data_IF_337462537235
#
_entry.id   IF_337462537235
#
_cell.length_a   1.000
_cell.length_b   1.000
_cell.length_c   1.000
_cell.angle_alpha   90.00
_cell.angle_beta   90.00
_cell.angle_gamma   90.00
#
_symmetry.space_group_name_H-M   'P 1'
#
loop_
_entity.id
_entity.type
_entity.pdbx_description
1 polymer ?
#
# COMPACT_ATOMS: atom_id res chain seq x y z
N UNK A 1 -5.80 -24.49 -8.21
CA UNK A 1 -6.01 -23.59 -7.31
C UNK A 1 -5.35 -22.36 -8.43
N UNK A 2 -5.36 -20.95 -8.35
CA UNK A 2 -4.79 -20.01 -8.79
C UNK A 2 -3.25 -19.70 -8.49
N UNK A 3 -2.64 -19.03 -10.01
CA UNK A 3 -1.14 -18.93 -9.51
C UNK A 3 -1.00 -17.55 -8.59
N UNK A 4 -1.79 -16.99 -8.44
CA UNK A 4 -2.05 -15.74 -7.29
C UNK A 4 -3.07 -15.81 -6.30
N UNK A 5 -3.27 -15.96 -5.40
CA UNK A 5 -4.56 -15.63 -4.43
C UNK A 5 -4.79 -14.30 -3.83
N UNK A 6 -5.51 -13.26 -4.52
CA UNK A 6 -6.27 -12.09 -3.68
C UNK A 6 -4.03 -11.73 -3.39
N UNK A 7 -3.86 -10.91 -4.53
CA UNK A 7 -2.36 -10.38 -4.32
C UNK A 7 -3.23 -8.88 -3.77
N UNK A 8 -2.50 -8.76 -2.69
CA UNK A 8 -2.78 -7.23 -1.97
C UNK A 8 -2.05 -6.10 -2.55
N UNK A 9 -0.59 -5.85 -2.59
CA UNK A 9 0.36 -4.53 -3.23
C UNK A 9 1.08 -5.72 -3.95
N UNK A 10 1.54 -4.60 -5.08
CA UNK A 10 2.67 -4.71 -6.14
C UNK A 10 3.74 -3.83 -6.15
N UNK A 11 4.90 -3.55 -6.20
CA UNK A 11 5.82 -3.03 -5.96
C UNK A 11 6.78 -3.41 -6.65
N UNK A 12 6.93 -2.15 -7.95
CA UNK A 12 7.90 -2.26 -9.28
C UNK A 12 9.18 -1.88 -9.11
N UNK A 13 10.37 -2.28 -9.31
CA UNK A 13 11.39 -1.29 -9.06
C UNK A 13 12.32 -2.01 -10.72
N UNK A 14 11.93 -0.62 -11.28
CA UNK A 14 12.31 -0.76 -12.53
C UNK A 14 13.69 -0.52 -12.77
N UNK A 15 14.73 -0.18 -11.74
CA UNK A 15 15.96 0.14 -11.65
C UNK A 15 16.39 -1.76 -11.58
N UNK A 16 16.23 -2.76 -11.05
CA UNK A 16 16.51 -4.16 -10.35
C UNK A 16 15.44 -4.66 -11.84
N UNK A 17 14.57 -4.18 -12.81
CA UNK A 17 13.91 -4.96 -13.24
C UNK A 17 13.24 -6.24 -12.93
N UNK A 18 12.32 -5.62 -11.40
CA UNK A 18 11.90 -6.53 -10.67
C UNK A 18 10.62 -6.05 -10.58
N UNK A 19 9.64 -6.94 -10.11
CA UNK A 19 8.24 -6.60 -9.57
C UNK A 19 7.62 -7.55 -8.00
N UNK A 20 7.73 -7.32 -7.01
CA UNK A 20 7.10 -7.97 -5.90
C UNK A 20 5.87 -7.69 -5.25
N UNK A 21 5.41 -9.00 -5.85
CA UNK A 21 3.66 -9.09 -5.23
C UNK A 21 3.20 -9.69 -4.25
N UNK A 22 2.76 -9.37 -3.28
CA UNK A 22 2.37 -10.06 -2.40
C UNK A 22 1.10 -10.75 -2.52
N UNK A 23 1.25 -12.15 -2.52
CA UNK A 23 0.31 -12.72 -2.70
C UNK A 23 -0.17 -13.27 -1.22
N UNK A 24 -0.99 -12.61 -0.65
CA UNK A 24 -2.01 -12.40 0.53
C UNK A 24 -2.21 -13.32 1.03
N UNK A 25 -2.99 -14.32 0.09
CA UNK A 25 -3.47 -15.44 0.47
C UNK A 25 -2.81 -16.64 0.81
N UNK A 26 -1.99 -16.51 -0.07
CA UNK A 26 -0.64 -17.55 -0.40
C UNK A 26 0.36 -17.22 1.07
N UNK A 27 0.44 -16.09 1.55
CA UNK A 27 1.53 -16.02 2.44
C UNK A 27 2.77 -15.64 2.26
N UNK A 28 2.88 -15.11 1.15
CA UNK A 28 4.13 -15.02 0.36
C UNK A 28 4.46 -14.01 -0.30
N UNK A 29 5.31 -13.96 -0.62
CA UNK A 29 5.90 -12.67 -1.50
C UNK A 29 6.70 -13.15 -2.98
N UNK A 30 6.01 -13.37 -3.87
CA UNK A 30 6.59 -13.50 -5.83
C UNK A 30 7.10 -12.38 -5.99
N UNK A 31 8.56 -12.49 -6.56
CA UNK A 31 9.49 -11.85 -6.94
C UNK A 31 9.65 -12.23 -8.82
N UNK A 32 8.92 -11.26 -9.67
CA UNK A 32 9.34 -11.28 -10.71
C UNK A 32 10.30 -10.46 -11.58
N UNK A 33 10.62 -11.33 -13.00
CA UNK A 33 10.82 -9.84 -13.73
C UNK A 33 9.73 -9.10 -14.01
N UNK A 34 9.78 -7.84 -14.46
CA UNK A 34 8.89 -6.77 -14.86
C UNK A 34 7.34 -7.33 -15.98
N UNK A 35 8.30 -8.77 -16.65
CA UNK A 35 7.18 -9.10 -17.93
C UNK A 35 7.12 -10.50 -17.16
N UNK A 36 6.88 -10.31 -15.92
CA UNK A 36 6.32 -11.92 -15.06
C UNK A 36 6.57 -13.25 -15.16
N UNK A 37 8.23 -13.26 -15.15
CA UNK A 37 8.96 -14.54 -15.14
C UNK A 37 9.51 -14.07 -13.76
N UNK A 38 9.14 -15.54 -13.47
CA UNK A 38 9.17 -15.42 -12.14
C UNK A 38 10.77 -16.05 -11.43
N UNK A 39 11.35 -15.39 -10.50
CA UNK A 39 12.53 -15.21 -10.16
C UNK A 39 12.98 -16.06 -8.61
N UNK A 40 12.09 -15.87 -7.68
CA UNK A 40 12.11 -15.49 -6.41
C UNK A 40 10.73 -15.92 -5.94
N UNK A 41 10.75 -16.85 -4.69
CA UNK A 41 9.58 -16.76 -3.74
C UNK A 41 9.85 -16.32 -2.34
N UNK A 42 9.45 -15.47 -1.77
CA UNK A 42 9.96 -15.33 0.05
C UNK A 42 8.60 -15.85 0.18
N UNK A 43 8.69 -16.73 1.69
CA UNK A 43 7.79 -16.93 2.47
C UNK A 43 7.83 -18.65 1.79
N UNK A 44 7.24 -19.44 3.10
CA UNK A 44 7.07 -20.87 2.55
C UNK A 44 5.40 -21.59 2.44
N UNK A 45 5.05 -20.26 2.76
CA UNK A 45 3.80 -20.21 2.03
C UNK A 45 2.52 -21.17 3.28
N UNK A 46 3.19 -21.18 4.56
CA UNK A 46 2.71 -21.60 5.41
C UNK A 46 2.05 -20.75 6.38
N UNK A 47 0.97 -20.28 7.09
CA UNK A 47 1.06 -19.04 7.91
C UNK A 47 1.68 -19.32 9.22
N UNK A 48 2.41 -17.72 9.83
CA UNK A 48 3.19 -17.69 10.69
C UNK A 48 3.80 -16.42 10.52
N UNK A 49 4.95 -16.73 12.20
CA UNK A 49 5.98 -15.28 12.26
C UNK A 49 7.03 -16.27 12.41
N UNK A 50 7.73 -16.74 11.18
CA UNK A 50 9.03 -17.53 11.37
C UNK A 50 9.78 -16.81 10.60
N UNK A 51 10.86 -16.36 11.27
CA UNK A 51 12.08 -15.83 10.72
C UNK A 51 13.78 -16.89 9.94
N UNK A 52 14.08 -16.44 9.05
CA UNK A 52 15.07 -17.32 8.88
C UNK A 52 15.33 -17.40 7.28
N UNK A 53 15.69 -18.33 6.19
CA UNK A 53 15.83 -18.32 5.23
C UNK A 53 14.88 -17.70 4.20
N UNK A 54 14.90 -17.57 3.05
CA UNK A 54 13.79 -16.69 2.20
C UNK A 54 12.74 -17.99 2.13
N UNK A 55 12.65 -19.33 1.62
CA UNK A 55 12.04 -20.01 1.38
C UNK A 55 11.33 -20.89 2.71
N UNK A 56 11.65 -20.64 3.83
CA UNK A 56 11.43 -20.74 5.09
C UNK A 56 11.13 -20.32 6.44
N UNK A 57 10.50 -18.87 5.97
CA UNK A 57 10.14 -17.97 6.12
C UNK A 57 8.76 -18.01 6.58
N UNK A 58 7.81 -17.49 7.51
CA UNK A 58 6.48 -17.61 7.03
C UNK A 58 6.09 -16.11 7.62
N UNK A 59 4.64 -15.69 6.94
CA UNK A 59 4.68 -14.36 7.15
C UNK A 59 2.76 -15.13 7.23
N UNK A 60 1.85 -14.06 7.65
CA UNK A 60 0.52 -13.92 7.67
C UNK A 60 -0.30 -12.99 6.57
N UNK A 61 -0.68 -13.07 6.07
CA UNK A 61 -1.75 -11.78 5.05
C UNK A 61 -0.44 -10.62 5.13
N UNK A 62 0.43 -10.92 4.20
CA UNK A 62 1.60 -9.62 3.92
C UNK A 62 0.71 -8.85 2.62
N UNK A 63 0.85 -8.02 3.21
CA UNK A 63 0.08 -6.45 2.28
C UNK A 63 1.26 -5.38 1.56
N UNK A 64 1.36 -4.52 2.59
CA UNK A 64 2.38 -3.33 1.78
C UNK A 64 3.60 -3.58 1.81
N UNK A 65 4.61 -3.14 0.68
CA UNK A 65 6.03 -3.54 0.63
C UNK A 65 6.49 -1.72 0.50
N UNK A 66 8.02 -1.82 1.07
CA UNK A 66 8.93 -1.06 0.37
C UNK A 66 10.39 -1.33 0.46
N UNK A 67 11.15 -0.62 -0.45
CA UNK A 67 12.16 -1.26 -0.58
C UNK A 67 13.28 -0.36 -0.58
N UNK A 68 14.26 -0.36 -0.08
CA UNK A 68 15.76 0.16 0.20
C UNK A 68 16.59 -0.58 -0.30
N UNK A 69 16.73 -0.35 -1.90
CA UNK A 69 18.04 -0.98 -2.74
C UNK A 69 17.94 -2.82 -2.25
N UNK A 70 18.50 -3.29 -1.67
CA UNK A 70 18.92 -4.84 -2.10
C UNK A 70 17.34 -5.25 -0.13
N UNK A 71 17.04 -4.42 0.15
CA UNK A 71 16.69 -4.61 1.25
C UNK A 71 14.36 -3.86 1.28
N UNK A 72 14.22 -5.08 1.32
CA UNK A 72 12.56 -5.14 1.43
C UNK A 72 11.48 -5.10 2.83
N UNK A 73 10.95 -4.15 2.89
CA UNK A 73 10.04 -3.93 4.03
C UNK A 73 8.91 -4.51 3.92
N UNK A 74 8.09 -5.70 4.76
CA UNK A 74 6.73 -5.54 4.43
C UNK A 74 6.04 -5.36 5.32
N UNK A 75 4.74 -5.31 5.15
CA UNK A 75 4.13 -5.03 6.41
C UNK A 75 3.05 -6.78 6.07
N UNK A 76 3.81 -7.31 7.48
CA UNK A 76 3.14 -8.54 8.24
C UNK A 76 1.65 -8.43 8.65
N UNK A 77 0.76 -8.42 7.85
CA UNK A 77 -0.69 -8.02 8.31
C UNK A 77 -0.90 -8.47 9.88
N UNK A 78 -1.52 -9.66 9.42
CA UNK A 78 -2.20 -10.10 10.40
C UNK A 78 -1.44 -10.86 11.81
N UNK A 79 0.15 -11.00 11.48
CA UNK A 79 1.15 -10.98 12.30
C UNK A 79 1.76 -9.73 13.44
N UNK A 80 1.15 -8.59 12.59
CA UNK A 80 0.75 -7.21 12.95
C UNK A 80 2.32 -6.98 13.47
N UNK A 81 3.03 -6.80 12.20
CA UNK A 81 4.76 -7.19 12.33
C UNK A 81 5.24 -6.46 10.92
N UNK A 82 6.39 -5.91 10.91
CA UNK A 82 7.23 -5.58 10.21
C UNK A 82 8.46 -6.27 9.85
N UNK A 83 8.48 -7.03 8.62
CA UNK A 83 9.41 -8.14 8.54
C UNK A 83 10.61 -7.19 7.44
N UNK A 84 11.68 -7.22 7.74
CA UNK A 84 12.96 -7.34 6.48
C UNK A 84 13.19 -8.34 6.47
N UNK A 85 12.65 -8.26 4.72
CA UNK A 85 13.57 -8.97 3.98
C UNK A 85 15.12 -8.78 3.36
N UNK A 86 16.06 -9.37 3.99
CA UNK A 86 17.40 -8.96 3.11
C UNK A 86 17.91 -9.83 1.88
N UNK A 87 18.06 -9.10 0.51
CA UNK A 87 17.76 -9.81 -0.81
C UNK A 87 18.80 -10.25 -1.11
N UNK A 88 20.07 -9.87 -0.51
CA UNK A 88 21.40 -10.12 -0.45
C UNK A 88 22.07 -11.08 -0.35
N UNK A 89 21.65 -11.20 1.20
CA UNK A 89 21.74 -12.67 2.17
C UNK A 89 20.72 -13.99 2.35
N UNK A 90 19.66 -13.32 1.97
CA UNK A 90 18.86 -14.19 1.78
C UNK A 90 17.65 -14.87 3.00
N UNK A 91 17.38 -13.98 4.04
CA UNK A 91 17.46 -13.84 4.99
C UNK A 91 15.99 -13.36 5.47
N UNK A 92 14.86 -13.22 6.25
CA UNK A 92 13.91 -12.59 6.94
C UNK A 92 14.44 -12.60 8.29
N UNK A 93 13.73 -11.32 8.77
CA UNK A 93 13.88 -11.24 9.95
C UNK A 93 12.61 -10.17 10.10
N UNK A 94 12.33 -9.95 11.72
CA UNK A 94 11.47 -9.46 12.57
C UNK A 94 11.98 -8.05 13.19
N UNK A 95 11.30 -6.81 12.83
CA UNK A 95 12.25 -5.57 12.97
C UNK A 95 11.28 -4.94 13.81
N UNK A 96 9.96 -5.04 13.60
CA UNK A 96 8.87 -4.61 14.59
C UNK A 96 7.40 -5.23 14.49
N UNK A 97 7.04 -5.74 16.08
CA UNK A 97 5.64 -6.08 16.38
C UNK A 97 6.72 -7.31 17.25
N UNK A 98 5.24 -7.64 18.38
CA UNK A 98 5.56 -8.65 19.22
C UNK A 98 4.92 -10.33 18.17
N UNK A 99 4.41 -9.80 17.51
CA UNK A 99 3.11 -10.95 16.72
C UNK A 99 1.73 -11.06 17.28
N UNK A 100 1.86 -10.10 18.48
CA UNK A 100 0.47 -10.56 19.20
C UNK A 100 -0.40 -8.91 18.85
N UNK A 101 -1.70 -8.78 18.82
CA UNK A 101 -2.12 -7.88 18.13
C UNK A 101 -2.23 -6.46 19.46
N UNK A 102 -1.62 -5.08 19.06
CA UNK A 102 -1.64 -4.45 20.10
C UNK A 102 -3.04 -3.82 19.97
N UNK A 103 -3.30 -2.95 21.46
CA UNK A 103 -4.84 -2.57 22.01
C UNK A 103 -4.63 -1.01 22.21
N UNK A 104 -3.74 -0.55 22.32
CA UNK A 104 -3.18 0.61 23.26
C UNK A 104 -2.33 1.71 21.61
N UNK A 105 -2.82 2.73 21.92
CA UNK A 105 -1.90 3.84 21.42
C UNK A 105 -0.47 3.75 22.17
N UNK A 106 0.26 3.15 22.13
CA UNK A 106 1.74 3.24 22.58
C UNK A 106 2.17 4.42 22.50
N UNK A 107 3.30 5.15 23.67
CA UNK A 107 4.19 6.29 23.37
C UNK A 107 5.60 5.26 23.03
N UNK A 108 6.59 5.91 22.03
CA UNK A 108 7.35 5.65 20.91
C UNK A 108 8.35 4.38 21.76
N UNK A 109 8.21 3.14 21.52
CA UNK A 109 9.39 1.89 22.28
C UNK A 109 10.02 1.79 20.60
N UNK A 110 10.87 0.69 21.36
CA UNK A 110 11.74 -0.42 20.74
C UNK A 110 10.78 -1.75 19.38
N UNK A 111 10.98 -1.97 18.59
CA UNK A 111 10.19 -2.16 17.52
C UNK A 111 9.93 -3.39 17.95
N UNK A 112 10.43 -4.31 18.27
CA UNK A 112 10.29 -5.70 18.66
C UNK A 112 9.72 -5.85 20.13
N UNK A 113 9.58 -4.73 20.62
CA UNK A 113 8.68 -4.71 21.97
C UNK A 113 7.77 -4.01 21.72
N UNK A 114 7.03 -3.82 20.78
CA UNK A 114 5.82 -3.09 20.72
C UNK A 114 5.09 -3.63 19.85
N UNK A 115 3.82 -4.06 20.39
CA UNK A 115 2.57 -4.80 19.87
C UNK A 115 1.61 -3.64 18.67
N UNK A 116 1.82 -4.18 17.61
CA UNK A 116 1.24 -3.27 16.14
C UNK A 116 0.16 -3.46 16.14
N UNK A 117 -0.71 -3.20 15.47
CA UNK A 117 -2.02 -3.31 15.14
C UNK A 117 -2.20 -3.02 13.90
N UNK A 118 -2.30 -3.78 12.95
CA UNK A 118 -2.80 -4.63 11.44
C UNK A 118 -1.50 -3.48 10.37
N UNK A 119 -0.54 -3.26 10.55
CA UNK A 119 0.33 -2.58 9.84
C UNK A 119 -0.04 -2.94 8.05
N UNK A 120 -0.68 -2.18 7.50
CA UNK A 120 -1.27 -2.43 6.33
C UNK A 120 -0.67 -2.00 5.11
N UNK A 121 0.29 -0.76 5.10
CA UNK A 121 1.17 -0.19 3.66
C UNK A 121 2.39 0.32 4.41
N UNK A 122 3.64 0.92 3.93
CA UNK A 122 4.43 1.68 4.16
C UNK A 122 5.44 2.09 3.02
N UNK A 123 6.23 3.31 3.09
CA UNK A 123 7.18 3.87 2.46
C UNK A 123 8.17 3.84 3.10
N UNK A 124 9.65 3.80 2.59
CA UNK A 124 10.72 4.03 3.12
C UNK A 124 11.08 5.52 2.91
N UNK A 125 11.35 6.17 3.27
CA UNK A 125 12.22 7.16 2.92
C UNK A 125 13.13 8.54 3.95
N UNK A 126 14.95 8.20 3.51
CA UNK A 126 15.66 7.94 3.89
C UNK A 126 16.04 6.76 4.71
N UNK A 127 15.89 7.29 6.22
CA UNK A 127 15.93 6.10 6.96
C UNK A 127 15.00 5.59 8.12
N UNK A 128 13.50 6.54 7.60
CA UNK A 128 12.91 6.27 8.52
C UNK A 128 11.65 5.84 7.20
N UNK A 129 11.21 4.52 8.07
CA UNK A 129 9.89 3.61 7.83
C UNK A 129 8.55 4.24 7.98
N UNK A 130 8.08 4.85 7.30
CA UNK A 130 6.63 5.53 7.28
C UNK A 130 5.13 4.25 7.33
N UNK A 131 4.77 4.15 8.07
CA UNK A 131 3.51 2.80 8.28
C UNK A 131 1.87 3.23 8.08
N UNK A 132 1.27 3.16 7.76
CA UNK A 132 -0.42 3.08 7.43
C UNK A 132 -0.54 2.01 8.43
N UNK A 133 -1.38 2.11 9.51
CA UNK A 133 -1.66 1.53 11.05
C UNK A 133 -3.13 1.43 10.59
N UNK A 134 -3.43 0.52 9.96
CA UNK A 134 -5.15 0.72 9.30
C UNK A 134 -6.00 0.38 10.89
N UNK A 135 -5.37 -0.91 11.42
CA UNK A 135 -6.00 -1.00 12.76
C UNK A 135 -6.40 -0.19 13.73
N UNK A 136 -5.77 0.91 13.83
CA UNK A 136 -5.43 1.86 14.83
C UNK A 136 -5.67 3.57 14.36
N UNK A 137 -6.07 3.20 13.09
CA UNK A 137 -6.46 4.69 12.37
C UNK A 137 -5.17 5.90 12.71
N UNK A 138 -4.08 5.14 12.48
CA UNK A 138 -2.79 6.33 12.70
C UNK A 138 -1.56 6.01 11.55
N UNK A 139 -0.79 6.85 11.37
CA UNK A 139 0.59 6.26 10.74
C UNK A 139 1.53 6.38 11.83
N UNK A 140 2.21 6.14 11.53
CA UNK A 140 3.27 5.24 12.43
C UNK A 140 4.19 5.84 11.51
N UNK A 141 5.94 5.97 12.73
CA UNK A 141 7.27 6.03 11.99
C UNK A 141 8.34 5.27 12.73
N UNK A 142 8.93 4.13 11.90
CA UNK A 142 10.22 3.85 12.48
C UNK A 142 11.53 4.26 12.39
N UNK A 143 12.21 4.69 13.02
CA UNK A 143 13.31 4.88 12.52
C UNK A 143 14.27 4.00 12.33
N UNK A 144 14.92 3.43 11.58
CA UNK A 144 15.70 1.87 10.83
C UNK A 144 16.84 2.07 11.54
N UNK A 145 17.77 2.80 12.10
CA UNK A 145 19.42 3.24 12.61
C UNK A 145 18.70 2.67 14.17
N UNK A 146 18.05 2.98 15.04
CA UNK A 146 17.74 2.83 16.32
C UNK A 146 16.43 1.90 16.59
N UNK A 147 15.73 1.75 16.03
CA UNK A 147 14.78 0.83 15.71
C UNK A 147 13.50 1.06 16.61
N UNK A 148 13.30 2.41 16.95
CA UNK A 148 12.43 3.22 17.56
C UNK A 148 11.35 3.92 16.62
N UNK A 149 9.92 2.84 17.13
CA UNK A 149 8.85 2.94 16.23
C UNK A 149 7.73 3.48 17.43
N UNK A 150 6.68 4.29 16.70
CA UNK A 150 6.01 5.06 17.12
C UNK A 150 4.97 6.04 16.42
N UNK A 151 3.28 6.03 17.02
CA UNK A 151 2.88 7.61 16.25
C UNK A 151 3.40 8.26 15.15
N UNK A 152 3.12 8.84 14.59
CA UNK A 152 3.41 10.16 13.75
C UNK A 152 2.67 10.86 14.07
N UNK A 153 1.49 10.83 13.05
CA UNK A 153 -0.11 11.42 13.26
C UNK A 153 -1.58 10.16 13.04
N UNK A 154 -2.25 10.89 14.16
CA UNK A 154 -3.40 10.33 14.28
C UNK A 154 -3.43 10.44 15.55
N UNK A 155 -4.18 10.73 16.18
CA UNK A 155 -5.45 10.64 17.82
C UNK A 155 -5.24 8.99 17.65
N UNK A 156 -5.88 7.98 16.74
CA UNK A 156 -6.71 6.85 17.06
C UNK A 156 -8.11 6.96 17.03
N UNK A 157 -8.48 7.89 16.98
CA UNK A 157 -10.01 8.78 16.79
C UNK A 157 -10.73 8.05 15.47
N UNK A 158 -11.81 7.34 14.85
CA UNK A 158 -11.91 7.56 13.90
C UNK A 158 -13.23 8.78 13.12
N UNK A 159 -12.12 9.40 12.36
CA UNK A 159 -12.98 10.51 11.63
C UNK A 159 -11.83 10.98 10.48
N UNK A 160 -12.27 11.94 9.82
CA UNK A 160 -11.95 13.01 8.58
C UNK A 160 -11.65 14.18 9.54
N UNK A 161 -10.98 14.40 10.49
CA UNK A 161 -10.32 15.46 11.23
C UNK A 161 -8.87 16.09 10.47
N UNK A 162 -9.25 17.27 10.41
CA UNK A 162 -7.30 17.79 9.19
C UNK A 162 -6.87 18.09 10.67
N UNK A 163 -5.46 18.44 11.39
CA UNK A 163 -4.80 19.39 11.52
C UNK A 163 -3.38 19.28 12.17
N UNK A 164 -3.02 19.95 13.21
CA UNK A 164 -1.77 18.98 13.34
C UNK A 164 -1.78 17.46 13.45
N UNK A 165 -0.27 17.40 13.17
CA UNK A 165 -0.30 15.67 13.40
C UNK A 165 -0.70 15.00 14.86
N UNK A 166 -0.30 15.31 15.46
CA UNK A 166 -1.03 14.93 16.94
C UNK A 166 -2.07 14.94 17.27
N UNK A 167 -2.72 16.04 16.55
CA UNK A 167 -4.10 15.75 17.07
C UNK A 167 -5.49 15.78 15.24
N UNK A 168 -5.06 15.43 14.60
CA UNK A 168 -5.60 15.31 13.93
C UNK A 168 -6.57 13.74 13.68
N UNK A 169 -7.66 13.57 13.46
CA UNK A 169 -7.89 12.06 13.38
C UNK A 169 -8.37 11.65 11.64
N UNK A 170 -8.15 10.39 11.64
CA UNK A 170 -7.68 9.40 10.34
C UNK A 170 -8.76 8.07 10.77
N UNK A 171 -9.10 7.81 9.23
CA UNK A 171 -9.91 6.61 9.60
C UNK A 171 -9.38 5.50 8.53
N UNK A 172 -8.95 4.41 8.86
CA UNK A 172 -8.00 3.09 8.35
C UNK A 172 -7.36 3.48 7.09
N UNK A 173 -5.69 4.45 7.52
CA UNK A 173 -5.45 4.78 6.41
C UNK A 173 -4.51 3.08 5.84
N UNK A 174 -4.56 3.15 4.30
CA UNK A 174 -4.49 1.61 4.29
C UNK A 174 -3.39 1.81 3.32
N UNK A 175 -3.29 2.41 2.39
CA UNK A 175 -2.30 3.01 1.50
C UNK A 175 -1.01 4.25 1.66
N UNK A 176 -0.29 3.97 1.40
CA UNK A 176 0.92 5.31 1.50
C UNK A 176 1.41 5.03 0.62
N UNK A 177 2.16 6.89 0.46
CA UNK A 177 3.20 7.12 -0.26
C UNK A 177 3.80 8.60 -0.24
N UNK A 178 4.89 8.86 -0.96
CA UNK A 178 5.59 10.23 -0.17
C UNK A 178 6.21 10.99 -1.85
N UNK A 179 6.07 12.01 -1.58
CA UNK A 179 6.69 12.95 -2.55
C UNK A 179 8.75 13.53 -2.59
N UNK A 180 9.11 12.81 -1.23
CA UNK A 180 9.88 13.05 -0.34
C UNK A 180 9.88 14.57 0.64
N UNK A 181 8.79 15.50 0.45
CA UNK A 181 8.20 16.48 1.37
C UNK A 181 7.11 16.08 2.08
N UNK A 182 6.04 15.35 1.75
CA UNK A 182 4.76 14.74 2.64
C UNK A 182 4.76 13.39 2.59
N UNK A 183 4.45 12.86 3.15
CA UNK A 183 3.05 11.61 2.62
C UNK A 183 1.69 11.64 2.29
N UNK A 184 1.29 11.10 1.04
CA UNK A 184 0.23 10.75 0.86
C UNK A 184 -0.30 9.49 1.53
N UNK A 185 -1.49 9.67 1.84
CA UNK A 185 -2.38 8.09 1.91
C UNK A 185 -4.18 8.07 1.82
N UNK A 186 -4.19 6.90 1.69
CA UNK A 186 -5.64 6.28 1.02
C UNK A 186 -6.41 6.42 2.52
N UNK A 187 -7.18 6.75 3.31
CA UNK A 187 -8.00 6.97 4.38
C UNK A 187 -9.12 6.33 3.84
N UNK A 188 -9.36 4.67 3.91
CA UNK A 188 -9.95 4.05 3.76
C UNK A 188 -11.69 3.99 3.83
N UNK A 189 -12.05 4.48 5.29
CA UNK A 189 -12.98 4.60 5.61
C UNK A 189 -13.71 5.99 5.59
N UNK A 190 -12.60 6.66 5.28
CA UNK A 190 -13.61 8.19 4.80
C UNK A 190 -13.26 8.57 3.35
N UNK A 191 -13.41 6.67 2.57
CA UNK A 191 -13.38 7.19 0.98
C UNK A 191 -12.32 8.73 0.89
N UNK A 192 -11.44 8.61 1.09
CA UNK A 192 -10.49 9.99 0.70
C UNK A 192 -8.67 9.98 0.60
N UNK A 193 -8.42 10.97 0.14
CA UNK A 193 -6.88 10.84 -0.15
C UNK A 193 -6.73 12.21 0.98
N UNK A 194 -5.45 11.88 1.54
CA UNK A 194 -5.02 12.70 2.53
C UNK A 194 -3.39 13.01 2.36
N UNK A 195 -2.85 14.30 2.88
CA UNK A 195 -1.43 14.48 3.19
C UNK A 195 -1.19 14.38 4.80
N UNK A 196 0.30 14.34 5.08
CA UNK A 196 0.80 14.38 5.76
C UNK A 196 1.99 15.00 5.98
N UNK A 197 2.45 16.36 6.78
CA UNK A 197 3.81 17.11 6.54
C UNK A 197 4.63 16.01 7.01
N UNK A 198 6.04 15.81 6.29
CA UNK A 198 6.99 14.78 7.53
C UNK A 198 7.24 15.57 8.09
N UNK A 199 7.72 17.06 8.81
CA UNK A 199 8.31 17.92 9.53
C UNK A 199 7.54 17.59 10.81
N UNK A 200 7.72 16.87 11.48
CA UNK A 200 7.28 17.07 12.82
C UNK A 200 6.08 18.38 13.66
N UNK A 201 6.15 19.84 12.97
CA UNK A 201 5.72 20.64 13.02
C UNK A 201 4.38 20.58 12.43
N UNK A 202 4.14 19.91 11.51
CA UNK A 202 3.63 20.01 10.09
C UNK A 202 2.32 19.50 10.74
N UNK A 203 1.12 19.24 9.43
CA UNK A 203 -0.30 19.04 9.78
C UNK A 203 -0.89 17.95 8.54
N UNK A 204 -1.63 17.31 9.10
CA UNK A 204 -2.50 16.19 7.95
C UNK A 204 -3.71 17.15 7.26
N UNK A 205 -3.97 16.70 6.11
CA UNK A 205 -5.02 17.90 5.39
C UNK A 205 -5.87 16.46 3.99
N UNK A 206 -6.93 17.03 4.15
CA UNK A 206 -7.68 16.29 3.42
C UNK A 206 -7.53 17.15 1.48
N UNK A 207 -7.08 16.30 0.74
CA UNK A 207 -7.52 16.09 -1.02
C UNK A 207 -8.54 16.63 -0.98
N UNK A 208 -9.05 15.21 -1.14
CA UNK A 208 -10.19 14.80 -1.44
C UNK A 208 -10.75 14.25 -0.69
N UNK A 209 -12.62 13.75 -1.11
CA UNK A 209 -12.78 13.52 0.02
C UNK A 209 -13.52 14.41 0.92
N UNK A 210 -15.25 13.56 1.64
CA UNK A 210 -15.78 14.44 2.65
C UNK A 210 -15.72 14.29 4.18
N UNK A 211 -16.27 13.05 4.16
CA UNK A 211 -16.56 12.41 5.80
C UNK A 211 -16.95 10.89 5.66
N UNK A 212 -16.85 10.13 6.80
CA UNK A 212 -16.85 8.87 7.03
C UNK A 212 -18.09 8.18 6.20
N UNK A 213 -19.36 8.71 5.83
CA UNK A 213 -20.08 8.22 5.13
C UNK A 213 -20.99 8.69 3.86
N UNK A 214 -19.72 9.53 3.74
CA UNK A 214 -19.70 10.24 2.27
C UNK A 214 -18.95 9.43 0.73
N UNK A 215 -19.60 8.88 0.26
CA UNK A 215 -18.94 7.66 -0.88
C UNK A 215 -19.76 7.91 -2.12
N UNK A 216 -18.91 7.46 -2.96
CA UNK A 216 -19.01 7.29 -4.71
C UNK A 216 -18.27 7.13 -5.08
N UNK A 217 -19.04 7.35 -6.63
CA UNK A 217 -18.01 7.34 -7.87
C UNK A 217 -18.42 8.70 -8.82
N UNK A 218 -17.92 9.75 -8.14
CA UNK A 218 -18.01 11.21 -8.91
C UNK A 218 -16.69 11.79 -8.84
N UNK A 219 -15.97 12.06 -10.18
CA UNK A 219 -14.78 12.95 -10.51
C UNK A 219 -15.12 14.23 -10.38
N UNK A 220 -14.01 15.11 -10.40
CA UNK A 220 -14.49 16.84 -10.17
C UNK A 220 -12.99 17.19 -9.27
N UNK A 221 -13.50 18.14 -8.67
CA UNK A 221 -12.28 18.90 -7.36
C UNK A 221 -13.25 18.92 -6.12
N UNK A 222 -12.21 19.25 -5.41
CA UNK A 222 -12.84 20.01 -3.57
C UNK A 222 -13.45 18.74 -3.28
N UNK A 223 -14.47 19.12 -2.31
CA UNK A 223 -15.87 18.69 -1.75
C UNK A 223 -16.54 17.61 -2.73
N UNK A 224 -16.78 18.21 -4.34
CA UNK A 224 -17.38 17.24 -5.04
C UNK A 224 -16.96 15.24 -5.41
N UNK A 225 -15.71 15.21 -5.08
CA UNK A 225 -15.42 14.09 -5.61
C UNK A 225 -15.99 13.02 -4.77
N UNK A 226 -15.90 12.00 -5.33
CA UNK A 226 -16.68 10.65 -4.49
C UNK A 226 -15.37 9.57 -4.84
N UNK A 227 -15.02 8.78 -3.64
CA UNK A 227 -14.67 7.73 -4.00
C UNK A 227 -15.19 6.66 -2.84
N UNK A 228 -14.66 5.18 -3.22
CA UNK A 228 -15.53 4.21 -2.24
C UNK A 228 -14.32 3.22 -1.99
N UNK A 229 -13.81 3.69 -0.72
CA UNK A 229 -12.70 2.67 -0.42
C UNK A 229 -11.38 2.40 -1.26
N UNK A 230 -10.87 3.32 -1.15
CA UNK A 230 -9.47 3.41 -1.75
C UNK A 230 -8.70 3.38 -0.78
N UNK A 231 -7.65 2.06 -1.47
CA UNK A 231 -6.75 0.88 -1.03
C UNK A 231 -5.38 1.92 -1.38
N UNK A 232 -5.64 1.59 -2.47
CA UNK A 232 -3.71 1.72 -3.12
C UNK A 232 -3.50 2.77 -3.58
N UNK A 233 -2.42 3.90 -3.19
CA UNK A 233 -1.49 4.99 -3.72
C UNK A 233 -0.28 4.57 -3.78
N UNK A 234 -0.16 5.45 -5.15
CA UNK A 234 1.51 5.90 -5.37
C UNK A 234 1.50 7.11 -6.15
N UNK A 235 2.68 7.70 -5.46
CA UNK A 235 3.29 9.54 -6.24
C UNK A 235 3.82 8.79 -7.67
N UNK A 236 3.49 9.28 -8.40
CA UNK A 236 4.47 9.47 -9.80
C UNK A 236 4.42 10.89 -10.70
N UNK A 237 5.21 11.54 -10.74
CA UNK A 237 5.56 12.84 -11.85
C UNK A 237 4.98 14.16 -11.38
N UNK A 238 4.59 13.92 -9.91
CA UNK A 238 4.00 15.09 -9.73
C UNK A 238 2.27 14.91 -9.31
N UNK A 239 1.63 13.56 -9.39
CA UNK A 239 0.29 12.71 -9.85
C UNK A 239 0.24 11.97 -8.51
N UNK A 240 0.00 11.70 -8.11
CA UNK A 240 -0.91 10.50 -7.13
C UNK A 240 -2.21 9.39 -8.10
N UNK A 241 -1.87 8.28 -8.01
CA UNK A 241 -2.22 7.65 -8.85
C UNK A 241 -2.82 6.37 -6.93
N UNK A 242 -4.46 6.24 -7.60
CA UNK A 242 -5.26 5.42 -6.53
C UNK A 242 -5.82 4.51 -7.15
N UNK A 243 -5.94 3.24 -6.37
CA UNK A 243 -7.22 2.25 -6.71
C UNK A 243 -8.27 2.72 -5.77
N UNK A 244 -9.28 3.09 -6.52
CA UNK A 244 -10.22 3.12 -5.80
C UNK A 244 -11.31 2.06 -6.22
N UNK A 245 -11.24 1.53 -4.96
CA UNK A 245 -11.12 -0.10 -4.80
C UNK A 245 -12.77 -0.40 -4.96
N UNK A 246 -13.43 0.14 -4.46
CA UNK A 246 -15.07 -0.28 -4.53
C UNK A 246 -15.58 0.13 -5.29
N UNK A 247 -15.16 1.14 -6.35
CA UNK A 247 -15.31 1.75 -7.37
C UNK A 247 -14.93 0.65 -9.20
N UNK A 248 -14.23 -0.32 -8.51
CA UNK A 248 -13.21 -0.90 -9.58
C UNK A 248 -12.88 -0.45 -10.59
N UNK A 249 -11.67 1.01 -10.06
CA UNK A 249 -11.36 1.59 -10.68
C UNK A 249 -9.76 2.07 -10.47
N UNK A 250 -9.11 2.67 -11.44
CA UNK A 250 -8.08 3.62 -11.27
C UNK A 250 -8.60 4.99 -11.06
N UNK A 251 -7.59 5.85 -10.35
CA UNK A 251 -8.11 7.15 -10.82
C UNK A 251 -6.41 8.02 -10.24
N UNK A 252 -6.92 9.23 -10.88
CA UNK A 252 -5.45 9.83 -11.00
C UNK A 252 -5.82 11.22 -9.84
N UNK A 253 -4.91 11.57 -8.90
CA UNK A 253 -5.33 12.94 -8.04
C UNK A 253 -4.72 13.91 -7.82
N UNK A 254 -4.90 14.97 -8.20
CA UNK A 254 -3.87 16.35 -8.10
C UNK A 254 -3.82 17.17 -7.01
N UNK A 255 -2.68 16.77 -6.01
CA UNK A 255 -3.24 17.41 -4.93
C UNK A 255 -2.89 18.69 -4.50
N UNK A 256 -2.71 19.85 -5.56
CA UNK A 256 -2.64 20.68 -5.01
C UNK A 256 -3.87 21.55 -6.33
N UNK A 257 -4.67 20.83 -7.08
CA UNK A 257 -6.16 20.79 -7.69
C UNK A 257 -6.67 20.72 -6.70
N UNK A 258 -6.77 19.51 -5.45
CA UNK A 258 -7.52 19.22 -5.27
C UNK A 258 -8.80 18.50 -6.05
N UNK A 259 -8.04 17.75 -6.83
CA UNK A 259 -9.01 17.09 -8.18
C UNK A 259 -9.03 15.37 -8.04
N UNK A 260 -9.59 14.87 -8.34
CA UNK A 260 -9.67 13.65 -8.82
C UNK A 260 -10.62 13.14 -10.00
N UNK A 261 -9.97 12.10 -11.05
CA UNK A 261 -10.34 11.91 -12.29
C UNK A 261 -9.91 10.22 -12.72
N UNK A 262 -10.97 9.43 -12.84
CA UNK A 262 -10.74 8.19 -13.43
C UNK A 262 -10.33 8.14 -14.18
N UNK A 263 -8.81 7.38 -14.93
CA UNK A 263 -8.06 6.46 -15.58
C UNK A 263 -8.32 6.03 -16.50
N UNK A 264 -8.94 4.55 -15.37
CA UNK A 264 -9.03 3.26 -15.78
C UNK A 264 -10.37 2.29 -15.02
N UNK A 265 -10.98 1.86 -16.26
CA UNK A 265 -11.93 0.98 -15.28
C UNK A 265 -13.21 1.76 -15.65
N UNK A 266 -14.38 1.22 -16.00
CA UNK A 266 -15.76 1.54 -15.89
C UNK A 266 -16.62 1.34 -14.93
N UNK A 267 -16.13 1.11 -13.52
CA UNK A 267 -16.64 0.48 -12.62
C UNK A 267 -17.51 -0.08 -11.86
N UNK A 268 -17.86 -1.53 -13.54
CA UNK A 268 -18.05 -2.45 -13.41
C UNK A 268 -17.06 -3.77 -12.97
N UNK A 269 -17.37 -4.56 -11.69
CA UNK A 269 -16.59 -5.75 -11.35
C UNK A 269 -16.32 -6.64 -12.67
N UNK A 270 -15.05 -6.81 -13.08
CA UNK A 270 -15.12 -7.41 -14.33
C UNK A 270 -13.90 -8.21 -14.44
N UNK A 271 -12.87 -8.73 -15.68
CA UNK A 271 -11.99 -9.22 -15.71
C UNK A 271 -11.55 -8.86 -17.39
N UNK A 272 -11.62 -7.85 -17.96
CA UNK A 272 -11.22 -7.68 -19.02
C UNK A 272 -10.08 -6.52 -19.18
N UNK A 273 -9.43 -6.69 -20.44
CA UNK A 273 -8.51 -5.83 -21.10
C UNK A 273 -9.22 -4.81 -21.71
N UNK A 274 -8.56 -3.48 -22.09
CA UNK A 274 -8.85 -2.79 -23.04
C UNK A 274 -8.20 -1.62 -22.81
N UNK A 275 -8.57 -0.15 -23.41
CA UNK A 275 -7.95 0.94 -23.27
C UNK A 275 -9.05 1.83 -22.14
N UNK A 276 -8.56 2.35 -21.17
CA UNK A 276 -8.93 3.25 -20.10
C UNK A 276 -10.66 2.83 -19.59
N UNK A 277 -11.13 3.54 -20.09
CA UNK A 277 -12.91 2.86 -19.61
C UNK A 277 -13.03 1.51 -20.18
N UNK A 278 -12.80 0.90 -21.40
CA UNK A 278 -12.58 -0.40 -21.59
C UNK A 278 -12.74 -1.67 -20.61
N UNK A 279 -11.26 -1.25 -19.86
CA UNK A 279 -10.82 -1.91 -19.22
C UNK A 279 -12.01 -2.73 -17.87
N UNK A 280 -11.82 -3.31 -17.03
CA UNK A 280 -12.78 -3.68 -15.99
C UNK A 280 -11.52 -4.35 -15.19
N UNK A 281 -11.77 -3.87 -13.91
CA UNK A 281 -10.95 -4.41 -12.07
C UNK A 281 -12.30 -5.06 -11.14
N UNK A 282 -11.83 -6.03 -10.50
CA UNK A 282 -12.46 -6.61 -9.33
C UNK A 282 -11.85 -6.36 -7.71
N UNK A 283 -12.15 -4.73 -7.35
CA UNK A 283 -11.88 -4.38 -6.30
C UNK A 283 -9.54 -4.48 -6.86
N UNK A 284 -9.42 -3.32 -7.60
CA UNK A 284 -7.98 -3.05 -7.50
C UNK A 284 -7.49 -2.71 -6.01
N UNK A 285 -6.25 -3.14 -5.63
CA UNK A 285 -6.13 -2.58 -3.99
C UNK A 285 -4.45 -1.95 -4.42
N UNK A 286 -3.58 -2.83 -4.59
CA UNK A 286 -2.20 -2.63 -4.96
C UNK A 286 -1.82 -1.52 -6.09
N UNK A 287 -1.03 -0.53 -6.17
CA UNK A 287 -0.57 -0.05 -7.58
C UNK A 287 0.59 0.44 -7.16
N UNK A 288 2.27 0.65 -8.44
CA UNK A 288 2.83 0.53 -8.25
C UNK A 288 3.50 0.81 -10.11
N UNK A 289 4.59 2.04 -10.10
CA UNK A 289 4.99 2.38 -11.27
C UNK A 289 6.62 2.17 -11.82
N UNK A 290 6.90 1.20 -12.89
CA UNK A 290 8.03 1.33 -13.36
C UNK A 290 7.99 1.20 -14.91
N UNK A 291 9.30 1.71 -15.35
CA UNK A 291 9.86 1.66 -17.24
C UNK A 291 8.44 1.85 -17.70
N UNK A 292 7.65 3.06 -17.53
CA UNK A 292 6.26 3.61 -18.82
C UNK A 292 5.30 2.94 -18.41
N UNK A 293 5.33 1.71 -17.20
CA UNK A 293 4.16 1.13 -17.21
C UNK A 293 3.67 1.02 -15.97
N UNK A 294 2.28 1.18 -15.71
CA UNK A 294 1.41 1.15 -13.99
C UNK A 294 1.47 -0.32 -13.78
N UNK A 295 1.69 -1.04 -12.49
CA UNK A 295 1.09 -2.46 -12.46
C UNK A 295 0.20 -2.09 -11.13
N UNK A 296 -0.77 -2.84 -11.57
CA UNK A 296 -1.65 -3.08 -10.53
C UNK A 296 -2.52 -4.05 -9.92
N UNK A 297 -2.14 -4.72 -8.31
CA UNK A 297 -2.85 -5.61 -8.00
C UNK A 297 -4.42 -5.76 -8.32
N UNK A 298 -4.42 -6.81 -9.18
CA UNK A 298 -6.26 -6.55 -9.23
C UNK A 298 -7.02 -7.59 -8.54
N UNK A 299 -7.22 -7.83 -7.12
CA UNK A 299 -7.29 -8.74 -5.97
C UNK A 299 -8.26 -9.63 -5.72
N UNK A 300 -9.26 -9.21 -6.02
CA UNK A 300 -10.50 -10.22 -6.29
C UNK A 300 -10.44 -10.83 -7.92
N UNK A 301 -9.58 -10.47 -9.05
CA UNK A 301 -9.64 -11.19 -10.22
C UNK A 301 -8.16 -12.36 -9.90
N UNK A 302 -7.20 -12.29 -8.91
CA UNK A 302 -6.27 -13.06 -8.38
C UNK A 302 -4.87 -12.46 -9.46
N UNK A 303 -5.22 -11.26 -9.85
CA UNK A 303 -4.61 -11.16 -11.28
C UNK A 303 -3.45 -9.74 -10.80
N UNK A 304 -2.05 -9.60 -12.10
CA UNK A 304 -1.69 -8.50 -11.63
C UNK A 304 -2.00 -7.69 -13.25
N UNK A 305 -2.45 -6.66 -13.28
CA UNK A 305 -2.53 -5.91 -14.43
C UNK A 305 -1.57 -4.72 -14.73
N UNK A 306 -0.97 -4.46 -16.17
CA UNK A 306 -0.80 -3.92 -16.53
C UNK A 306 -0.60 -2.68 -17.74
N UNK A 307 -0.78 -1.60 -17.35
CA UNK A 307 -1.84 -0.16 -18.08
C UNK A 307 0.09 0.57 -18.83
N UNK A 308 0.09 0.57 -19.98
CA UNK A 308 1.18 1.50 -20.55
C UNK A 308 0.31 2.95 -19.94
N UNK A 309 1.53 3.73 -19.48
CA UNK A 309 1.01 5.39 -18.87
C UNK A 309 0.57 6.27 -20.14
N UNK A 310 1.18 6.30 -20.64
CA UNK A 310 0.83 6.97 -22.31
C UNK A 310 -0.35 6.54 -23.11
N UNK A 311 -0.63 5.27 -23.08
CA UNK A 311 -1.62 4.59 -24.19
C UNK A 311 -2.78 4.22 -23.54
N UNK A 312 -2.67 4.00 -22.02
CA UNK A 312 -4.16 3.58 -21.34
C UNK A 312 -4.45 2.33 -21.88
N UNK A 313 -3.96 1.30 -22.16
CA UNK A 313 -3.52 0.00 -22.47
C UNK A 313 -3.66 -0.68 -21.42
N UNK A 314 -4.47 -1.55 -20.76
CA UNK A 314 -4.82 -2.50 -19.69
C UNK A 314 -4.28 -3.52 -20.40
N UNK A 315 -3.66 -4.52 -19.81
CA UNK A 315 -3.38 -5.85 -20.26
C UNK A 315 -2.91 -6.51 -18.71
N UNK A 316 -3.09 -8.37 -18.64
CA UNK A 316 -3.52 -9.15 -17.78
C UNK A 316 -1.72 -9.61 -17.85
N UNK A 317 -1.04 -9.70 -16.96
CA UNK A 317 0.63 -10.03 -16.72
C UNK A 317 0.37 -11.42 -16.78
N UNK A 318 1.06 -12.63 -17.80
CA UNK A 318 1.58 -13.71 -17.23
C UNK A 318 2.07 -14.05 -16.18
N UNK A 319 2.30 -15.11 -15.43
CA UNK A 319 2.91 -15.01 -14.21
C UNK A 319 3.25 -16.19 -14.42
N UNK A 320 4.35 -16.73 -15.34
CA UNK A 320 5.49 -18.07 -15.58
C UNK A 320 6.50 -18.55 -14.84
N UNK A 321 6.45 -19.99 -14.19
CA UNK A 321 7.22 -19.99 -13.73
C UNK A 321 6.90 -20.43 -12.39
N UNK A 322 5.86 -20.37 -11.61
CA UNK A 322 5.46 -20.52 -10.19
C UNK A 322 4.74 -21.85 -9.87
#
# INVERSE_FOLDING_TARGET
ETTLSFPGKVLADGFGNRLFIADTNHNRIVVTELDGSVKQVIGSGEEGLTDGELAKSAFNHPQGMALDSETLYVADTENHAIRRVDLSSGTVSTIAGTGEQGHTQEERGHGTSMALVSPFDLVHQERILYIAMAGIHQLWSMDLKDGMIGPFAGTGGEAITDGPLGTAELAQPCGITTDGTKLFFADSETSSVRSADINPDGNVRTIVGLDLFVFGDVDGSDHHVRLQHPIGITHYDGVLYITDTYNHKVKRVLPAMRSAFTVLGNGVAGHVDGAGEQAQFSEPSGISFASGNMYIADTNNNAIRVAGIESGVVSTLEISGL
#
